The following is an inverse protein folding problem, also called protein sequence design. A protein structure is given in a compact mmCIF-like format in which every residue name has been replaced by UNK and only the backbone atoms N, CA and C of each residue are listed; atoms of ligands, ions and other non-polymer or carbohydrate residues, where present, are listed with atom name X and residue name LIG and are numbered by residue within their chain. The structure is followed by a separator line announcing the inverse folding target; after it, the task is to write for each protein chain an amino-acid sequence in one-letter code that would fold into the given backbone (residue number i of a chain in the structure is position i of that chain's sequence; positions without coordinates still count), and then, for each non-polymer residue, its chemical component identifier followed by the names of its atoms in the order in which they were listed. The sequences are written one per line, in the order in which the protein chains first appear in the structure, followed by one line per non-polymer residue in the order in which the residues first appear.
data_IF_671727123880
#
_entry.id   IF_671727123880
#
_cell.length_a   1.000
_cell.length_b   1.000
_cell.length_c   1.000
_cell.angle_alpha   90.00
_cell.angle_beta   90.00
_cell.angle_gamma   90.00
#
_symmetry.space_group_name_H-M   'P 1'
#
loop_
_entity.id
_entity.type
_entity.pdbx_description
1 polymer ?
#
# COMPACT_ATOMS: atom_id res chain seq x y z
N UNK A 1 86.29 -18.39 -62.87
CA UNK A 1 85.22 -18.91 -62.22
C UNK A 1 85.12 -17.91 -60.71
N UNK A 2 86.06 -16.84 -60.57
CA UNK A 2 86.01 -16.13 -59.27
C UNK A 2 84.15 -14.63 -59.64
N UNK A 3 83.89 -14.57 -60.79
CA UNK A 3 82.95 -14.17 -61.36
C UNK A 3 81.75 -14.54 -60.62
N UNK A 4 81.48 -15.77 -61.04
CA UNK A 4 80.23 -16.59 -60.73
C UNK A 4 80.14 -16.75 -59.27
N UNK A 5 81.33 -17.34 -58.53
CA UNK A 5 81.18 -17.36 -57.08
C UNK A 5 80.56 -15.62 -56.26
N UNK A 6 81.10 -15.17 -57.29
CA UNK A 6 80.82 -13.69 -56.62
C UNK A 6 79.33 -13.52 -57.12
N UNK A 7 78.73 -13.23 -57.82
CA UNK A 7 77.49 -13.35 -58.21
C UNK A 7 76.63 -13.98 -57.73
N UNK A 8 76.85 -15.32 -56.98
CA UNK A 8 76.06 -16.12 -56.30
C UNK A 8 75.97 -15.82 -54.65
N UNK A 9 77.04 -14.68 -54.23
CA UNK A 9 77.27 -14.27 -52.95
C UNK A 9 76.11 -13.31 -52.79
N UNK A 10 76.23 -12.03 -54.18
CA UNK A 10 75.70 -11.03 -54.24
C UNK A 10 74.06 -11.36 -53.95
N UNK A 11 73.70 -12.48 -55.20
CA UNK A 11 72.56 -13.20 -55.35
C UNK A 11 71.80 -13.52 -53.93
N UNK A 12 72.42 -14.29 -52.64
CA UNK A 12 71.84 -14.56 -51.79
C UNK A 12 72.04 -13.22 -50.81
N UNK A 13 72.93 -12.40 -50.79
CA UNK A 13 72.26 -11.41 -50.31
C UNK A 13 71.31 -10.38 -50.77
N UNK A 14 70.87 -9.95 -51.98
CA UNK A 14 69.83 -9.70 -52.44
C UNK A 14 68.64 -10.38 -51.99
N UNK A 15 68.50 -11.66 -52.13
CA UNK A 15 67.60 -12.43 -51.06
C UNK A 15 67.24 -12.08 -49.98
N UNK A 16 68.35 -11.87 -49.03
CA UNK A 16 68.10 -11.80 -47.96
C UNK A 16 67.62 -10.08 -47.30
N UNK A 17 68.23 -9.39 -48.39
CA UNK A 17 67.91 -7.69 -48.32
C UNK A 17 66.51 -7.90 -48.76
N UNK A 18 65.43 -8.73 -49.76
CA UNK A 18 64.22 -8.34 -50.03
C UNK A 18 63.42 -9.44 -48.70
N UNK A 19 64.17 -10.29 -47.94
CA UNK A 19 63.42 -11.06 -47.11
C UNK A 19 63.22 -9.90 -45.73
N UNK A 20 64.40 -9.69 -45.38
CA UNK A 20 64.56 -8.30 -44.62
C UNK A 20 63.57 -7.29 -44.30
N UNK A 21 63.12 -6.94 -45.76
CA UNK A 21 62.45 -5.81 -45.87
C UNK A 21 61.39 -6.16 -46.17
N UNK A 22 60.80 -7.37 -46.65
CA UNK A 22 59.45 -7.62 -46.50
C UNK A 22 58.88 -7.81 -44.79
N UNK A 23 59.69 -8.59 -43.85
CA UNK A 23 59.44 -8.59 -42.53
C UNK A 23 59.51 -7.65 -42.00
N UNK A 24 60.70 -6.47 -41.91
CA UNK A 24 60.12 -5.31 -41.37
C UNK A 24 59.09 -4.22 -41.82
N UNK A 25 58.46 -4.55 -43.32
CA UNK A 25 57.10 -3.79 -43.44
C UNK A 25 56.38 -4.43 -43.09
N UNK A 26 56.25 -5.66 -43.03
CA UNK A 26 54.89 -6.42 -42.28
C UNK A 26 55.10 -5.92 -41.02
N UNK A 27 55.93 -6.03 -40.09
CA UNK A 27 56.04 -5.20 -38.23
C UNK A 27 55.66 -3.99 -38.91
N UNK A 28 55.79 -3.46 -39.47
CA UNK A 28 55.79 -2.20 -38.98
C UNK A 28 54.24 -1.32 -39.54
N UNK A 29 53.78 -2.11 -40.60
CA UNK A 29 52.08 -2.25 -41.28
C UNK A 29 51.26 -2.68 -39.98
N UNK A 30 51.83 -3.87 -39.71
CA UNK A 30 50.91 -4.63 -38.91
C UNK A 30 50.90 -3.68 -36.84
N UNK A 31 51.44 -2.70 -36.92
CA UNK A 31 52.10 -2.18 -35.41
C UNK A 31 51.24 -1.25 -35.92
N UNK A 32 50.93 -0.44 -36.72
CA UNK A 32 50.49 1.04 -37.31
C UNK A 32 49.00 0.51 -37.14
N UNK A 33 48.33 -0.65 -37.30
CA UNK A 33 46.94 -0.87 -37.18
C UNK A 33 46.77 -1.39 -35.57
N UNK A 34 47.47 -1.92 -35.00
CA UNK A 34 47.60 -1.99 -33.57
C UNK A 34 47.57 -1.28 -32.71
N UNK A 35 48.42 -0.53 -32.95
CA UNK A 35 48.57 0.92 -32.33
C UNK A 35 46.64 1.77 -32.18
N UNK A 36 46.87 2.11 -33.81
CA UNK A 36 45.49 2.97 -34.32
C UNK A 36 44.39 2.22 -33.50
N UNK A 37 44.40 1.17 -33.54
CA UNK A 37 42.97 0.40 -33.36
C UNK A 37 42.91 0.29 -31.37
N UNK A 38 44.07 0.22 -30.69
CA UNK A 38 44.12 0.37 -29.58
C UNK A 38 44.11 1.61 -28.99
N UNK A 39 44.87 2.62 -29.12
CA UNK A 39 44.27 4.18 -29.16
C UNK A 39 43.02 4.58 -29.45
N UNK A 40 42.51 4.37 -30.66
CA UNK A 40 41.16 4.85 -30.74
C UNK A 40 40.37 3.93 -29.44
N UNK A 41 40.75 2.78 -29.28
CA UNK A 41 39.14 1.97 -28.20
C UNK A 41 39.67 2.75 -27.08
N UNK A 42 41.22 2.77 -26.51
CA UNK A 42 41.23 3.40 -25.31
C UNK A 42 40.81 4.85 -25.20
N UNK A 43 40.69 5.50 -26.20
CA UNK A 43 39.91 6.90 -26.54
C UNK A 43 38.38 6.61 -26.21
N UNK A 44 37.69 6.06 -26.73
CA UNK A 44 36.26 5.27 -27.18
C UNK A 44 35.56 5.16 -26.02
N UNK A 45 36.29 4.29 -24.64
CA UNK A 45 36.26 3.70 -23.25
C UNK A 45 36.08 4.74 -22.29
N UNK A 46 37.30 5.63 -22.54
CA UNK A 46 37.36 7.26 -21.40
C UNK A 46 35.96 7.71 -21.93
N UNK A 47 35.89 8.24 -22.87
CA UNK A 47 34.77 9.22 -23.10
C UNK A 47 33.02 9.20 -23.41
N UNK A 48 33.32 7.44 -23.49
CA UNK A 48 31.87 6.96 -23.84
C UNK A 48 30.98 7.29 -22.19
N UNK A 49 29.74 7.77 -22.21
CA UNK A 49 28.40 8.16 -21.40
C UNK A 49 28.30 6.40 -20.90
N UNK A 50 28.41 6.52 -19.37
CA UNK A 50 27.26 5.93 -18.72
C UNK A 50 26.33 5.58 -18.95
N UNK A 51 25.44 4.76 -18.02
CA UNK A 51 23.58 4.37 -18.51
C UNK A 51 23.51 5.29 -17.10
N UNK A 52 22.18 5.41 -17.33
CA UNK A 52 21.18 6.57 -16.49
C UNK A 52 20.42 5.44 -15.47
N UNK A 53 19.55 4.26 -16.14
CA UNK A 53 18.79 3.31 -16.10
C UNK A 53 19.70 1.94 -16.18
N UNK A 54 18.79 1.06 -15.30
CA UNK A 54 19.24 -0.27 -15.09
C UNK A 54 19.13 -1.42 -16.27
N UNK A 55 18.43 -0.87 -16.93
CA UNK A 55 18.39 -2.00 -18.58
C UNK A 55 19.93 -1.70 -19.28
N UNK A 56 20.04 -0.11 -19.11
CA UNK A 56 20.78 0.23 -20.04
C UNK A 56 22.35 -0.30 -19.44
N UNK A 57 22.64 0.20 -18.39
CA UNK A 57 23.84 -0.24 -17.68
C UNK A 57 23.69 -1.44 -17.45
N UNK A 58 23.32 -2.37 -17.63
CA UNK A 58 23.59 -4.01 -17.66
C UNK A 58 23.63 -4.11 -19.09
N UNK A 59 22.96 -3.58 -20.62
CA UNK A 59 23.74 -3.80 -21.39
C UNK A 59 25.19 -3.42 -22.02
N UNK A 60 25.29 -2.08 -21.12
CA UNK A 60 26.65 -1.38 -21.31
C UNK A 60 27.41 -2.39 -20.87
N UNK A 61 27.47 -3.12 -19.99
CA UNK A 61 28.37 -4.46 -19.06
C UNK A 61 28.19 -5.67 -19.89
N UNK A 62 27.40 -6.09 -20.92
CA UNK A 62 27.18 -7.01 -21.50
C UNK A 62 28.07 -6.78 -22.62
N UNK A 63 28.01 -5.49 -23.50
CA UNK A 63 29.20 -5.13 -24.37
C UNK A 63 30.37 -5.11 -24.36
N UNK A 64 30.48 -4.69 -23.08
CA UNK A 64 32.01 -4.83 -22.91
C UNK A 64 32.18 -5.76 -22.65
N UNK A 65 31.85 -6.83 -21.46
CA UNK A 65 32.39 -7.95 -21.67
C UNK A 65 32.41 -8.63 -22.71
N UNK A 66 32.02 -8.74 -23.90
CA UNK A 66 31.82 -9.09 -25.38
C UNK A 66 33.04 -8.86 -26.10
N UNK A 67 33.43 -6.74 -26.26
CA UNK A 67 34.09 -6.78 -26.42
C UNK A 67 35.52 -7.49 -25.94
N UNK A 68 35.64 -7.61 -24.46
CA UNK A 68 36.71 -7.83 -23.58
C UNK A 68 37.18 -9.70 -24.31
N UNK A 69 36.17 -9.85 -24.45
CA UNK A 69 36.26 -12.06 -25.18
C UNK A 69 36.27 -12.37 -26.40
N UNK A 70 36.62 -11.01 -27.18
CA UNK A 70 36.25 -10.83 -28.43
C UNK A 70 37.97 -10.46 -29.21
N UNK A 71 37.35 -8.85 -29.75
CA UNK A 71 38.46 -7.93 -30.47
C UNK A 71 40.15 -7.92 -29.20
N UNK A 72 39.66 -8.15 -28.11
CA UNK A 72 40.61 -7.84 -26.78
C UNK A 72 41.61 -8.60 -26.99
N UNK A 73 40.85 -10.21 -27.58
CA UNK A 73 41.49 -11.28 -27.04
C UNK A 73 42.94 -11.65 -28.63
N UNK A 74 41.94 -11.04 -29.80
CA UNK A 74 42.58 -10.74 -30.63
C UNK A 74 44.06 -9.81 -30.90
N UNK A 75 44.04 -8.48 -30.34
CA UNK A 75 44.78 -7.88 -30.27
C UNK A 75 46.27 -8.12 -29.08
N UNK A 76 45.84 -8.51 -28.38
CA UNK A 76 46.77 -9.72 -27.23
C UNK A 76 47.12 -10.72 -27.95
N UNK A 77 46.98 -11.55 -28.66
CA UNK A 77 47.63 -12.69 -29.76
C UNK A 77 48.48 -11.77 -30.87
N UNK A 78 47.79 -10.56 -31.76
CA UNK A 78 48.50 -9.68 -32.55
C UNK A 78 49.94 -9.21 -31.45
N UNK A 79 49.72 -8.21 -30.82
CA UNK A 79 50.83 -7.95 -29.76
C UNK A 79 51.92 -8.97 -29.45
N UNK A 80 51.71 -10.39 -29.26
CA UNK A 80 52.75 -11.58 -29.40
C UNK A 80 53.17 -11.92 -30.55
N UNK A 81 52.08 -12.24 -31.32
CA UNK A 81 52.93 -12.29 -32.72
C UNK A 81 54.19 -11.31 -33.50
N UNK A 82 53.89 -9.83 -33.37
CA UNK A 82 54.62 -8.71 -33.49
C UNK A 82 55.72 -8.54 -32.88
N UNK A 83 55.71 -9.27 -31.69
CA UNK A 83 56.78 -9.45 -30.33
C UNK A 83 58.00 -10.55 -30.76
N UNK A 84 56.86 -11.45 -31.28
CA UNK A 84 57.45 -12.77 -31.95
C UNK A 84 58.61 -12.30 -33.30
N UNK A 85 57.77 -11.84 -34.09
CA UNK A 85 58.46 -11.13 -35.59
C UNK A 85 59.68 -10.26 -35.46
N UNK A 86 59.47 -8.99 -34.44
CA UNK A 86 60.82 -8.39 -33.78
C UNK A 86 62.02 -9.31 -33.29
N UNK A 87 61.57 -10.35 -33.04
CA UNK A 87 62.64 -11.64 -32.35
C UNK A 87 63.15 -12.19 -33.30
N UNK A 88 62.37 -12.33 -34.39
CA UNK A 88 62.85 -13.26 -35.85
C UNK A 88 63.96 -12.15 -36.61
N UNK A 89 63.29 -10.81 -37.16
CA UNK A 89 64.01 -9.88 -37.48
C UNK A 89 65.78 -9.42 -36.45
N UNK A 90 65.56 -9.36 -35.52
CA UNK A 90 66.72 -9.15 -34.88
C UNK A 90 67.59 -10.43 -34.99
N UNK A 91 67.26 -11.60 -34.90
CA UNK A 91 68.01 -12.87 -34.82
C UNK A 91 68.71 -13.13 -35.99
N UNK A 92 68.10 -12.68 -37.12
CA UNK A 92 68.34 -12.62 -38.68
C UNK A 92 69.47 -11.45 -39.23
N UNK A 93 69.51 -10.76 -38.64
CA UNK A 93 70.50 -9.53 -38.55
C UNK A 93 71.87 -9.52 -37.46
N UNK A 94 71.39 -10.16 -36.51
CA UNK A 94 72.66 -10.63 -36.09
C UNK A 94 73.31 -12.06 -36.56
N UNK A 95 72.89 -13.27 -37.17
CA UNK A 95 73.27 -14.34 -37.91
C UNK A 95 74.02 -13.44 -38.48
N UNK A 96 74.00 -12.92 -39.03
CA UNK A 96 73.87 -12.12 -40.89
C UNK A 96 75.67 -10.90 -40.58
N UNK A 97 75.52 -11.06 -39.06
CA UNK A 97 76.55 -9.47 -38.70
C UNK A 97 75.92 -8.41 -39.21
N UNK A 98 75.18 -7.92 -39.43
CA UNK A 98 74.14 -6.76 -40.20
C UNK A 98 74.04 -6.14 -38.38
N UNK A 99 74.09 -4.44 -38.52
CA UNK A 99 72.95 -3.52 -37.97
C UNK A 99 71.72 -4.33 -37.12
N UNK A 100 71.43 -4.06 -35.81
CA UNK A 100 70.21 -4.54 -35.02
C UNK A 100 69.41 -3.71 -35.72
N UNK A 101 68.20 -4.24 -35.80
CA UNK A 101 66.84 -3.21 -36.47
C UNK A 101 66.55 -2.40 -35.59
N UNK A 102 65.88 -0.68 -36.06
CA UNK A 102 65.57 -0.05 -35.19
C UNK A 102 63.81 0.19 -35.81
N UNK A 103 63.03 -0.24 -35.28
CA UNK A 103 61.43 0.29 -36.19
C UNK A 103 61.38 1.79 -36.32
N UNK A 104 60.78 2.58 -37.19
CA UNK A 104 60.48 3.92 -36.55
C UNK A 104 59.70 4.27 -35.50
N UNK A 105 59.90 5.84 -35.08
CA UNK A 105 59.87 6.08 -33.82
C UNK A 105 57.69 5.83 -33.23
N UNK A 106 57.77 5.11 -32.28
CA UNK A 106 56.28 5.16 -31.80
C UNK A 106 55.77 3.75 -31.81
N UNK A 107 56.73 2.48 -32.82
CA UNK A 107 56.64 1.51 -33.12
C UNK A 107 57.48 0.73 -32.75
N UNK A 108 58.09 0.69 -31.53
CA UNK A 108 59.18 -0.02 -30.60
C UNK A 108 58.27 -1.44 -30.20
N UNK A 109 58.98 -2.11 -29.66
CA UNK A 109 58.05 -3.11 -29.05
C UNK A 109 57.49 -2.76 -27.49
N UNK A 110 58.36 -1.69 -26.91
CA UNK A 110 57.70 -0.69 -25.76
C UNK A 110 56.73 -0.10 -25.89
N UNK A 111 56.69 0.62 -27.12
CA UNK A 111 55.56 1.40 -27.43
C UNK A 111 54.39 1.03 -27.35
N UNK A 112 54.32 -0.30 -28.13
CA UNK A 112 53.28 -1.68 -28.45
C UNK A 112 52.46 -1.68 -27.02
N UNK A 113 53.60 -1.77 -26.17
CA UNK A 113 53.65 -2.69 -24.96
C UNK A 113 52.92 -1.17 -23.96
N UNK A 114 53.33 -0.23 -24.25
CA UNK A 114 52.92 1.10 -23.55
C UNK A 114 51.62 1.34 -23.98
N UNK A 115 51.10 1.56 -25.07
CA UNK A 115 49.90 1.88 -26.02
C UNK A 115 48.70 0.39 -25.36
N UNK A 116 48.94 -0.98 -25.17
CA UNK A 116 48.65 -1.91 -24.91
C UNK A 116 48.32 -1.52 -23.33
N UNK A 117 49.00 -1.02 -22.62
CA UNK A 117 48.72 -0.97 -21.05
C UNK A 117 48.10 0.04 -20.34
N UNK A 118 47.61 1.28 -21.54
CA UNK A 118 46.90 2.36 -21.64
C UNK A 118 45.31 1.75 -21.69
N UNK A 119 45.75 1.07 -23.07
CA UNK A 119 44.11 0.77 -23.23
C UNK A 119 43.46 -0.43 -21.89
N UNK A 120 44.90 -1.28 -20.87
CA UNK A 120 44.01 -1.86 -19.81
C UNK A 120 44.17 -1.36 -18.70
N UNK A 121 44.47 -0.17 -18.67
CA UNK A 121 44.11 1.18 -17.27
C UNK A 121 42.85 1.74 -17.84
N UNK A 122 42.49 1.93 -19.29
CA UNK A 122 41.01 2.60 -19.58
C UNK A 122 40.30 1.36 -19.39
N UNK A 123 40.36 0.32 -19.98
CA UNK A 123 39.29 -0.68 -19.25
C UNK A 123 38.83 -0.82 -17.91
N UNK A 124 40.23 -0.94 -17.23
CA UNK A 124 40.28 -1.18 -15.68
C UNK A 124 38.67 0.15 -15.18
N UNK A 125 39.55 1.05 -15.34
CA UNK A 125 38.73 2.47 -15.26
C UNK A 125 36.86 2.34 -15.72
N UNK A 126 37.23 1.87 -16.72
CA UNK A 126 35.62 2.02 -17.37
C UNK A 126 35.13 0.32 -16.61
N UNK A 127 35.37 -0.28 -16.12
CA UNK A 127 34.67 -1.85 -15.44
C UNK A 127 34.45 -1.30 -14.34
N UNK A 128 35.39 -0.47 -13.21
CA UNK A 128 35.35 0.32 -12.55
C UNK A 128 33.82 1.04 -12.21
N UNK A 129 33.93 1.90 -13.47
CA UNK A 129 32.87 3.01 -13.40
C UNK A 129 31.08 2.39 -13.42
N UNK A 130 31.48 1.68 -14.46
CA UNK A 130 30.06 1.03 -14.60
C UNK A 130 29.51 0.38 -14.21
N UNK A 131 30.06 -0.30 -13.06
CA UNK A 131 29.98 -1.22 -11.82
C UNK A 131 29.35 -0.37 -10.58
N UNK A 132 30.35 0.62 -10.40
CA UNK A 132 30.14 1.88 -9.79
C UNK A 132 28.40 2.09 -9.78
N UNK A 133 28.38 2.51 -11.23
CA UNK A 133 27.43 3.67 -11.64
C UNK A 133 26.17 2.61 -11.02
N UNK A 134 25.88 1.26 -12.14
CA UNK A 134 25.13 0.43 -11.57
C UNK A 134 24.82 0.12 -10.23
N UNK A 135 25.50 0.11 -9.14
CA UNK A 135 25.41 -0.27 -7.74
C UNK A 135 24.29 1.17 -7.32
N UNK A 136 25.27 2.21 -7.92
CA UNK A 136 24.33 3.89 -7.49
C UNK A 136 23.11 3.78 -8.12
N UNK A 137 22.46 2.93 -8.81
CA UNK A 137 21.15 2.74 -9.53
C UNK A 137 20.77 1.76 -8.39
N UNK A 138 21.15 0.78 -8.50
CA UNK A 138 20.10 -0.65 -7.45
C UNK A 138 19.88 0.56 -6.04
N UNK A 139 20.95 0.86 -5.62
CA UNK A 139 20.93 1.77 -4.19
C UNK A 139 19.75 2.42 -4.24
N UNK A 140 19.89 4.06 -5.11
CA UNK A 140 18.71 4.89 -5.35
C UNK A 140 17.51 4.05 -5.69
N UNK A 141 17.50 3.44 -6.52
CA UNK A 141 16.13 2.56 -6.25
C UNK A 141 15.53 2.03 -4.83
N UNK A 142 16.56 1.13 -4.47
CA UNK A 142 15.82 0.90 -2.86
C UNK A 142 15.89 1.89 -1.90
N UNK A 143 16.33 3.40 -1.99
CA UNK A 143 16.22 4.39 -1.34
C UNK A 143 14.94 5.10 -1.31
N UNK A 144 14.94 5.38 -2.70
CA UNK A 144 13.24 6.01 -3.52
C UNK A 144 12.03 4.97 -2.82
N UNK A 145 12.19 3.69 -2.73
CA UNK A 145 11.31 2.50 -2.20
C UNK A 145 10.95 2.90 -0.55
N UNK A 146 11.98 2.73 0.06
CA UNK A 146 12.54 2.77 1.00
C UNK A 146 11.73 4.10 2.18
N UNK A 147 12.56 5.36 1.35
CA UNK A 147 11.87 6.63 1.77
C UNK A 147 10.47 6.62 1.77
N UNK A 148 9.68 6.57 0.62
CA UNK A 148 8.34 6.61 0.56
C UNK A 148 7.32 5.27 1.25
N UNK A 149 7.85 4.49 1.55
CA UNK A 149 7.05 3.53 2.10
C UNK A 149 7.33 3.49 3.52
N UNK A 150 8.67 3.84 4.11
CA UNK A 150 8.51 4.32 5.66
C UNK A 150 7.78 5.59 5.98
N UNK A 151 8.21 6.69 5.33
CA UNK A 151 7.73 7.87 5.40
C UNK A 151 5.70 7.60 5.36
N UNK A 152 5.07 7.07 4.35
CA UNK A 152 3.92 6.35 4.33
C UNK A 152 3.19 5.51 5.69
N UNK A 153 4.03 4.95 6.25
CA UNK A 153 3.94 3.80 7.50
C UNK A 153 3.73 4.48 8.85
N UNK A 154 4.87 5.18 8.91
CA UNK A 154 4.92 6.24 9.89
C UNK A 154 3.93 7.25 10.22
N UNK A 155 3.31 7.75 8.94
CA UNK A 155 2.14 8.75 9.07
C UNK A 155 0.45 7.61 9.09
N UNK A 156 0.67 6.54 8.48
CA UNK A 156 -0.39 5.36 8.82
C UNK A 156 -0.21 5.47 10.33
N UNK A 157 0.74 5.20 11.22
CA UNK A 157 1.05 5.08 12.50
C UNK A 157 0.59 5.61 13.71
N UNK A 158 0.90 7.10 12.91
CA UNK A 158 0.64 8.30 13.65
C UNK A 158 -1.63 8.41 13.62
N UNK A 159 -1.74 7.98 12.13
CA UNK A 159 -3.16 8.25 12.74
C UNK A 159 -3.68 7.02 13.39
N UNK A 160 -3.11 6.04 13.19
CA UNK A 160 -3.89 4.99 14.16
C UNK A 160 -4.13 5.20 15.25
N UNK A 161 -2.88 5.55 16.20
CA UNK A 161 -2.13 6.32 17.50
C UNK A 161 -3.41 7.28 17.40
N UNK A 162 -3.72 8.26 16.78
CA UNK A 162 -4.69 9.38 16.92
C UNK A 162 -6.25 8.57 17.02
N UNK A 163 -6.27 7.85 16.12
CA UNK A 163 -7.69 7.49 16.39
C UNK A 163 -8.03 6.28 17.82
N UNK A 164 -6.81 5.81 18.26
CA UNK A 164 -6.80 5.21 19.88
C UNK A 164 -7.48 6.60 21.02
N UNK A 165 -6.77 7.82 20.60
CA UNK A 165 -6.70 8.84 21.59
C UNK A 165 -7.77 9.41 21.17
N UNK A 166 -8.49 9.48 20.52
CA UNK A 166 -10.01 9.88 20.31
C UNK A 166 -11.07 9.76 21.19
N UNK A 167 -11.27 9.24 21.82
CA UNK A 167 -12.25 8.98 23.16
C UNK A 167 -11.83 9.47 24.28
N UNK A 168 -10.60 9.45 24.56
CA UNK A 168 -9.67 9.89 25.59
C UNK A 168 -10.45 11.64 26.16
N UNK A 169 -10.48 12.56 24.91
CA UNK A 169 -10.89 14.12 24.88
C UNK A 169 -11.91 14.52 24.08
N UNK A 170 -12.63 15.52 25.13
CA UNK A 170 -13.53 16.35 24.43
C UNK A 170 -15.17 15.87 24.17
N UNK A 171 -16.32 16.32 23.60
CA UNK A 171 -17.55 16.04 23.40
C UNK A 171 -17.52 15.37 22.08
N UNK A 172 -18.49 14.72 22.19
CA UNK A 172 -18.97 13.84 21.19
C UNK A 172 -18.69 14.69 19.70
N UNK A 173 -19.39 15.51 19.48
CA UNK A 173 -19.53 16.56 18.44
C UNK A 173 -17.88 16.91 17.75
N UNK A 174 -16.98 17.01 19.09
CA UNK A 174 -15.50 17.42 18.71
C UNK A 174 -14.50 16.36 18.03
N UNK A 175 -15.03 14.87 18.97
CA UNK A 175 -14.11 13.76 18.61
C UNK A 175 -14.82 13.53 17.37
N UNK A 176 -15.88 13.72 16.75
CA UNK A 176 -16.56 13.33 15.30
C UNK A 176 -15.83 14.06 14.52
N UNK A 177 -15.97 15.55 14.51
CA UNK A 177 -14.66 16.59 13.94
C UNK A 177 -13.41 15.83 13.24
N UNK A 178 -12.81 15.72 14.84
CA UNK A 178 -11.28 15.30 14.98
C UNK A 178 -11.03 14.03 13.79
N UNK A 179 -12.21 12.69 13.87
CA UNK A 179 -12.46 11.99 13.09
C UNK A 179 -12.36 12.05 11.65
N UNK A 180 -13.23 12.85 11.22
CA UNK A 180 -13.53 13.70 9.76
C UNK A 180 -12.50 14.09 9.17
N UNK A 181 -11.50 15.25 9.85
CA UNK A 181 -10.49 15.40 9.71
C UNK A 181 -9.35 14.33 8.93
N UNK A 182 -9.47 13.69 10.46
CA UNK A 182 -8.27 12.51 9.95
C UNK A 182 -8.45 11.62 8.68
N UNK A 183 -9.80 11.20 8.65
CA UNK A 183 -10.43 10.85 7.41
C UNK A 183 -10.31 10.95 6.25
N UNK A 184 -10.03 12.28 6.20
CA UNK A 184 -9.77 13.43 5.09
C UNK A 184 -8.14 13.40 4.84
N UNK A 185 -7.32 13.31 6.19
CA UNK A 185 -5.72 13.21 6.03
C UNK A 185 -5.47 11.82 4.81
N UNK A 186 -6.10 10.85 5.50
CA UNK A 186 -6.23 9.29 5.62
C UNK A 186 -6.34 8.86 3.98
N UNK A 187 -7.58 9.43 3.30
CA UNK A 187 -7.38 9.48 1.94
C UNK A 187 -6.94 10.21 1.13
N UNK A 188 -6.21 11.66 1.64
CA UNK A 188 -5.25 12.32 1.26
C UNK A 188 -3.96 11.38 0.96
N UNK A 189 -3.66 10.57 1.99
CA UNK A 189 -2.30 9.95 2.20
C UNK A 189 -2.56 8.75 0.99
N UNK A 190 -3.61 7.73 0.97
CA UNK A 190 -3.94 7.30 -0.14
C UNK A 190 -3.72 7.48 -1.83
N UNK A 191 -3.57 8.85 -1.58
CA UNK A 191 -3.16 9.45 -3.40
C UNK A 191 -1.88 8.61 -3.61
N UNK A 192 -0.87 8.60 -2.85
CA UNK A 192 0.79 8.13 -2.71
C UNK A 192 1.05 6.72 -2.96
N UNK A 193 -0.14 5.99 -2.78
CA UNK A 193 0.14 4.40 -2.97
C UNK A 193 0.49 4.30 -4.26
N UNK A 194 0.04 4.98 -5.53
CA UNK A 194 0.39 4.75 -7.07
C UNK A 194 2.63 4.91 -7.23
N UNK A 195 2.70 6.23 -6.26
CA UNK A 195 3.78 6.33 -6.32
C UNK A 195 4.84 5.19 -5.55
N UNK A 196 4.36 4.55 -4.55
CA UNK A 196 4.68 3.43 -3.96
C UNK A 196 4.78 1.97 -4.60
N UNK A 197 3.70 2.02 -5.16
CA UNK A 197 3.48 0.50 -6.26
C UNK A 197 4.30 0.94 -7.43
N UNK A 198 4.55 2.22 -8.33
CA UNK A 198 5.94 2.26 -8.84
C UNK A 198 6.80 2.22 -8.49
N UNK A 199 6.98 2.48 -7.51
CA UNK A 199 8.35 2.21 -7.12
C UNK A 199 8.99 0.91 -6.63
N UNK A 200 8.21 0.15 -5.77
CA UNK A 200 8.45 -1.40 -5.65
C UNK A 200 8.53 -2.13 -7.22
N UNK A 201 7.92 -1.35 -8.45
CA UNK A 201 8.16 -2.73 -9.52
C UNK A 201 9.12 -2.13 -10.26
N UNK A 202 9.79 -0.47 -9.65
CA UNK A 202 10.98 -0.45 -10.57
C UNK A 202 11.85 -0.84 -9.92
N UNK A 203 12.01 -1.31 -8.79
CA UNK A 203 13.05 -2.61 -7.73
C UNK A 203 12.78 -3.41 -8.48
N UNK A 204 11.63 -4.42 -8.63
CA UNK A 204 11.14 -5.64 -9.70
C UNK A 204 12.20 -5.60 -10.94
N UNK A 205 11.88 -5.10 -11.68
CA UNK A 205 12.48 -4.64 -12.77
C UNK A 205 13.46 -4.70 -13.16
N UNK A 206 14.64 -4.14 -11.94
CA UNK A 206 16.38 -4.19 -12.16
C UNK A 206 16.18 -5.61 -10.98
N UNK A 207 15.52 -6.44 -10.98
CA UNK A 207 15.41 -7.30 -10.24
C UNK A 207 16.32 -7.62 -8.67
N UNK A 208 15.74 -6.74 -7.85
CA UNK A 208 15.93 -6.36 -6.27
C UNK A 208 14.92 -6.89 -5.79
N UNK A 209 15.49 -8.44 -5.24
CA UNK A 209 14.41 -9.08 -4.26
C UNK A 209 14.42 -8.53 -2.63
N UNK A 210 15.23 -8.23 -2.56
CA UNK A 210 15.77 -7.58 -0.81
C UNK A 210 15.95 -6.10 -0.58
N UNK A 211 15.27 -5.19 0.24
CA UNK A 211 15.59 -3.78 0.44
C UNK A 211 16.24 -3.98 2.02
N UNK A 212 17.05 -4.18 2.18
CA UNK A 212 17.27 -3.43 3.66
C UNK A 212 17.01 -2.20 4.13
N UNK A 213 16.41 -1.42 3.48
CA UNK A 213 16.12 0.02 4.03
C UNK A 213 14.65 -0.04 4.83
N UNK A 214 13.83 -0.63 4.20
CA UNK A 214 12.27 -0.87 4.64
C UNK A 214 12.54 -2.57 4.86
N UNK A 215 11.19 -2.37 5.76
CA UNK A 215 10.68 -3.90 6.31
C UNK A 215 9.09 -3.97 5.33
N UNK A 216 8.89 -2.88 4.67
CA UNK A 216 7.54 -2.85 3.90
C UNK A 216 7.60 -2.72 2.63
N UNK A 217 6.23 -3.90 2.30
CA UNK A 217 5.76 -4.08 0.88
C UNK A 217 4.76 -3.10 0.57
N UNK A 218 4.64 -2.81 -0.66
CA UNK A 218 3.29 -1.94 -0.98
C UNK A 218 2.03 -3.17 -0.18
N UNK A 219 2.24 -3.75 -0.79
CA UNK A 219 0.68 -5.09 -0.61
C UNK A 219 0.37 -4.53 0.89
N UNK A 220 1.63 -5.05 2.04
CA UNK A 220 1.18 -4.72 3.21
C UNK A 220 0.78 -3.05 3.86
N UNK A 221 1.48 -1.90 3.10
CA UNK A 221 0.71 -0.90 3.29
C UNK A 221 -0.46 -0.54 2.57
N UNK A 222 -1.05 -1.06 0.96
CA UNK A 222 -2.60 -0.64 0.90
C UNK A 222 -3.49 -1.58 1.78
N UNK A 223 -2.72 -2.84 2.25
CA UNK A 223 -3.97 -3.54 3.29
C UNK A 223 -4.14 -2.53 4.43
N UNK A 224 -3.08 -2.01 5.30
CA UNK A 224 -3.27 -1.12 6.55
C UNK A 224 -3.52 -0.02 6.15
N UNK A 225 -3.50 1.10 5.08
CA UNK A 225 -4.63 1.92 4.51
C UNK A 225 -6.07 1.57 4.54
N UNK A 226 -6.09 0.60 3.50
CA UNK A 226 -7.69 0.14 3.63
C UNK A 226 -8.48 -0.44 4.48
N UNK A 227 -7.37 -1.41 5.78
CA UNK A 227 -8.40 -1.39 7.22
C UNK A 227 -8.27 -0.27 8.04
N UNK A 228 -7.59 0.56 8.29
CA UNK A 228 -7.26 1.91 8.80
C UNK A 228 -8.55 2.70 8.32
N UNK A 229 -9.00 3.02 6.64
CA UNK A 229 -9.93 3.97 6.30
C UNK A 229 -11.52 3.10 6.90
N UNK A 230 -11.88 1.55 6.83
CA UNK A 230 -13.38 1.03 6.81
C UNK A 230 -12.84 1.36 8.87
N UNK A 231 -12.22 1.29 9.41
CA UNK A 231 -11.79 1.73 10.68
C UNK A 231 -12.15 3.41 11.46
N UNK A 232 -12.08 3.96 10.43
CA UNK A 232 -12.40 5.16 10.96
C UNK A 232 -13.74 5.52 10.36
N UNK A 233 -14.24 4.55 8.84
CA UNK A 233 -15.76 4.91 8.67
C UNK A 233 -16.57 4.71 9.97
N UNK A 234 -16.17 3.31 10.25
CA UNK A 234 -17.18 2.66 11.19
C UNK A 234 -16.82 3.36 12.70
N UNK A 235 -15.99 3.89 13.15
CA UNK A 235 -15.66 4.88 14.25
C UNK A 235 -16.67 6.52 14.21
N UNK A 236 -16.53 7.12 12.83
CA UNK A 236 -17.68 8.07 12.81
C UNK A 236 -19.08 8.00 12.29
N UNK A 237 -19.36 6.48 12.54
CA UNK A 237 -20.30 6.42 12.32
C UNK A 237 -21.36 5.74 13.84
N UNK A 238 -20.29 4.86 14.65
CA UNK A 238 -20.86 5.04 15.77
C UNK A 238 -21.12 6.61 16.70
N UNK A 239 -20.02 7.06 16.30
CA UNK A 239 -20.13 8.57 16.72
C UNK A 239 -21.25 9.40 17.03
N UNK A 240 -21.40 9.48 15.25
CA UNK A 240 -22.80 10.30 14.87
C UNK A 240 -23.93 9.34 15.27
N UNK A 241 -24.42 7.93 15.82
CA UNK A 241 -24.94 7.84 16.49
C UNK A 241 -25.18 7.81 17.78
N UNK A 242 -23.89 8.35 18.04
CA UNK A 242 -24.29 8.62 19.59
C UNK A 242 -25.39 9.86 19.85
N UNK A 243 -24.36 10.31 18.95
CA UNK A 243 -24.68 12.51 19.36
C UNK A 243 -26.07 12.47 18.75
N UNK A 244 -26.77 11.51 18.11
CA UNK A 244 -28.22 11.54 17.30
C UNK A 244 -28.97 10.62 18.68
N UNK A 245 -28.65 10.07 19.56
CA UNK A 245 -29.10 9.67 20.36
C UNK A 245 -29.28 10.55 21.55
N UNK A 246 -28.15 11.33 21.65
CA UNK A 246 -28.04 11.92 23.40
C UNK A 246 -28.68 13.54 22.56
N UNK A 247 -29.55 13.91 21.51
CA UNK A 247 -30.09 14.99 21.36
C UNK A 247 -31.90 14.75 21.28
N UNK A 248 -32.07 13.47 21.09
CA UNK A 248 -33.14 13.10 21.58
C UNK A 248 -33.80 13.12 23.26
N UNK A 249 -33.87 13.70 23.47
CA UNK A 249 -34.13 14.86 25.06
C UNK A 249 -34.86 14.44 25.77
N UNK A 250 -35.56 13.13 25.82
CA UNK A 250 -36.69 12.03 26.66
C UNK A 250 -36.22 10.74 26.77
N UNK A 251 -34.81 10.19 26.99
CA UNK A 251 -34.18 8.96 26.86
C UNK A 251 -32.96 8.91 27.36
N UNK A 252 -32.88 8.24 28.62
CA UNK A 252 -31.76 7.97 29.64
C UNK A 252 -30.71 7.06 28.92
N UNK A 253 -29.40 7.53 29.47
CA UNK A 253 -28.41 6.58 28.92
C UNK A 253 -28.50 5.20 29.15
N UNK A 254 -29.05 4.73 29.61
CA UNK A 254 -29.26 3.36 30.13
C UNK A 254 -30.60 2.67 29.61
N UNK A 255 -31.45 3.75 29.05
CA UNK A 255 -32.62 3.04 28.26
C UNK A 255 -31.88 3.02 26.43
N UNK A 256 -31.16 4.08 26.18
CA UNK A 256 -30.33 3.81 24.78
C UNK A 256 -29.41 2.50 24.83
N UNK A 257 -28.84 1.83 26.28
CA UNK A 257 -27.91 0.95 25.68
C UNK A 257 -28.67 -0.44 25.91
N UNK A 258 -30.31 -0.26 26.74
CA UNK A 258 -30.75 -1.50 26.41
C UNK A 258 -31.36 -1.52 24.83
N UNK A 259 -31.69 -0.56 24.02
CA UNK A 259 -32.47 -0.47 22.78
C UNK A 259 -31.15 -1.22 22.10
N UNK A 260 -29.85 -0.90 22.04
CA UNK A 260 -28.63 -0.96 21.58
C UNK A 260 -28.23 -2.35 21.83
N UNK A 261 -28.65 -3.26 23.14
CA UNK A 261 -28.29 -4.79 23.24
C UNK A 261 -29.62 -5.35 22.69
N UNK A 262 -30.85 -4.81 22.78
CA UNK A 262 -31.70 -5.34 21.41
C UNK A 262 -31.79 -5.50 20.04
N UNK A 263 -30.93 -4.24 19.75
CA UNK A 263 -30.83 -4.08 18.33
C UNK A 263 -29.43 -5.44 17.96
N UNK A 264 -28.56 -5.00 18.89
CA UNK A 264 -27.65 -6.21 18.23
C UNK A 264 -27.73 -7.38 18.36
N UNK A 265 -29.11 -7.81 19.29
CA UNK A 265 -29.41 -9.27 19.57
C UNK A 265 -30.08 -9.51 18.25
N UNK A 266 -30.55 -8.66 17.50
CA UNK A 266 -31.76 -9.29 16.28
C UNK A 266 -30.46 -8.92 15.02
N UNK A 267 -29.96 -8.12 15.23
CA UNK A 267 -28.82 -7.88 14.00
C UNK A 267 -27.85 -9.32 14.00
N UNK A 268 -28.54 -10.48 13.07
CA UNK A 268 -27.66 -11.86 13.42
C UNK A 268 -26.31 -11.78 12.28
N UNK A 269 -26.52 -10.91 11.12
CA UNK A 269 -25.42 -10.83 10.37
C UNK A 269 -24.26 -9.81 10.52
N UNK A 270 -24.60 -9.17 12.01
CA UNK A 270 -23.30 -7.85 12.39
C UNK A 270 -23.55 -6.99 11.20
N UNK A 271 -23.94 -6.73 10.44
CA UNK A 271 -23.81 -5.66 9.15
C UNK A 271 -24.52 -4.19 10.09
N UNK A 272 -24.56 -4.61 11.32
CA UNK A 272 -25.27 -2.61 12.13
C UNK A 272 -26.36 -2.02 11.56
N UNK A 273 -27.29 -2.83 10.61
CA UNK A 273 -28.41 -2.66 10.03
C UNK A 273 -29.53 -4.02 10.45
N UNK A 274 -30.99 -3.36 10.71
CA UNK A 274 -31.57 -4.85 10.15
C UNK A 274 -32.31 -4.87 8.87
N UNK A 275 -32.35 -6.17 8.73
CA UNK A 275 -33.41 -6.34 7.26
C UNK A 275 -34.87 -6.46 8.19
N UNK A 276 -35.71 -6.45 7.08
CA UNK A 276 -37.11 -6.75 7.04
C UNK A 276 -37.26 -8.06 8.05
N UNK A 277 -36.98 -8.72 8.15
CA UNK A 277 -37.14 -10.23 8.55
C UNK A 277 -36.66 -9.58 10.14
N UNK A 278 -35.47 -9.14 10.53
CA UNK A 278 -34.97 -9.12 11.68
C UNK A 278 -35.86 -7.77 12.55
N UNK A 279 -35.33 -6.92 11.77
CA UNK A 279 -36.68 -5.91 12.16
C UNK A 279 -38.25 -6.19 12.68
N UNK A 280 -38.72 -7.30 12.10
CA UNK A 280 -40.47 -8.11 12.25
C UNK A 280 -40.15 -8.99 13.53
N UNK A 281 -39.05 -9.94 13.39
CA UNK A 281 -38.74 -10.34 14.83
C UNK A 281 -38.53 -9.66 15.99
N UNK A 282 -37.96 -8.31 15.72
CA UNK A 282 -37.36 -7.48 16.71
C UNK A 282 -38.79 -7.18 17.68
N UNK A 283 -39.35 -6.30 16.23
CA UNK A 283 -40.89 -5.80 17.18
C UNK A 283 -42.36 -7.49 17.20
N UNK A 284 -42.11 -8.30 17.10
CA UNK A 284 -43.05 -9.66 17.96
C UNK A 284 -42.17 -9.54 18.97
N UNK A 285 -40.82 -9.42 19.30
CA UNK A 285 -40.29 -9.75 20.71
C UNK A 285 -40.56 -8.85 21.66
N UNK A 286 -41.10 -7.74 21.25
CA UNK A 286 -40.97 -6.62 22.54
C UNK A 286 -42.12 -6.23 22.44
N UNK A 287 -43.26 -7.39 21.60
CA UNK A 287 -44.62 -7.31 22.20
C UNK A 287 -45.50 -6.51 21.21
N UNK A 288 -45.08 -5.56 20.30
CA UNK A 288 -45.39 -4.07 19.79
C UNK A 288 -46.50 -4.66 18.33
N UNK A 289 -45.96 -6.13 18.17
CA UNK A 289 -47.11 -6.15 17.17
C UNK A 289 -47.41 -7.74 17.38
N UNK A 290 -48.76 -8.00 17.78
CA UNK A 290 -49.06 -9.51 17.96
C UNK A 290 -49.11 -10.09 17.05
N UNK A 291 -48.73 -11.38 16.74
CA UNK A 291 -48.49 -13.06 16.26
C UNK A 291 -49.58 -12.69 15.45
N UNK A 292 -50.40 -12.41 14.74
CA UNK A 292 -52.07 -12.79 13.97
C UNK A 292 -51.06 -13.31 12.60
N UNK A 293 -50.87 -14.78 12.68
CA UNK A 293 -50.80 -15.51 11.63
C UNK A 293 -51.30 -15.70 10.70
N UNK A 294 -52.56 -14.78 10.45
CA UNK A 294 -53.86 -14.34 9.50
C UNK A 294 -53.87 -12.85 8.85
N UNK A 295 -53.15 -12.32 9.99
CA UNK A 295 -53.04 -10.64 9.16
C UNK A 295 -52.05 -10.06 9.80
N UNK A 296 -50.78 -9.70 10.09
CA UNK A 296 -50.06 -9.18 10.82
C UNK A 296 -49.17 -8.23 9.63
N UNK A 297 -49.42 -9.03 8.16
CA UNK A 297 -48.28 -8.39 7.23
C UNK A 297 -48.40 -6.83 7.02
N UNK A 298 -49.88 -6.48 7.19
CA UNK A 298 -50.12 -5.15 6.64
C UNK A 298 -50.10 -4.38 7.56
N UNK A 299 -49.38 -4.19 8.95
CA UNK A 299 -49.43 -3.43 10.01
C UNK A 299 -47.76 -3.26 10.14
N UNK A 300 -47.29 -4.48 10.13
CA UNK A 300 -45.75 -4.44 9.71
C UNK A 300 -45.17 -3.89 8.62
N UNK A 301 -45.69 -3.88 7.60
CA UNK A 301 -45.62 -3.04 6.16
C UNK A 301 -45.51 -1.55 6.39
N UNK A 302 -46.94 -1.39 6.73
CA UNK A 302 -46.56 0.49 7.27
C UNK A 302 -46.34 0.67 8.28
N UNK A 303 -45.51 0.29 9.26
CA UNK A 303 -44.49 0.57 10.53
C UNK A 303 -43.26 0.67 9.36
N UNK A 304 -43.00 -0.23 8.54
CA UNK A 304 -41.26 -1.08 8.57
C UNK A 304 -41.49 0.23 7.33
N UNK A 305 -42.49 0.81 6.63
CA UNK A 305 -42.15 1.59 5.70
C UNK A 305 -42.03 3.16 5.96
N UNK A 306 -42.90 3.51 6.98
CA UNK A 306 -42.30 4.95 7.90
C UNK A 306 -41.08 4.87 8.46
N UNK A 307 -40.63 3.58 9.09
CA UNK A 307 -39.21 3.66 10.03
C UNK A 307 -38.26 3.38 9.06
N UNK A 308 -38.32 2.46 8.26
CA UNK A 308 -37.39 2.24 6.43
C UNK A 308 -37.08 3.88 5.77
N UNK A 309 -37.70 4.86 5.92
CA UNK A 309 -38.20 6.40 5.26
C UNK A 309 -38.04 5.41 3.81
N UNK A 310 -38.44 4.16 2.76
CA UNK A 310 -38.08 4.57 1.65
C UNK A 310 -36.77 3.34 1.69
N UNK A 311 -36.06 3.07 2.55
CA UNK A 311 -34.77 1.95 2.88
C UNK A 311 -35.08 0.68 2.99
N UNK A 312 -34.46 -0.59 2.39
CA UNK A 312 -34.90 -1.84 2.57
C UNK A 312 -34.22 -2.48 3.64
N UNK A 313 -33.72 -1.43 4.55
CA UNK A 313 -32.98 -1.86 6.07
C UNK A 313 -33.51 -0.99 6.60
N UNK A 314 -33.55 -0.92 8.24
CA UNK A 314 -33.24 -0.04 9.32
C UNK A 314 -32.42 0.27 10.21
N UNK A 315 -31.54 0.95 10.12
CA UNK A 315 -30.38 1.25 11.29
C UNK A 315 -31.09 1.48 12.51
N UNK A 316 -29.82 2.23 13.02
CA UNK A 316 -30.14 1.48 14.73
C UNK A 316 -30.57 3.56 15.24
N UNK A 317 -30.26 4.09 14.13
CA UNK A 317 -31.31 5.68 14.66
C UNK A 317 -32.48 5.21 14.19
N UNK A 318 -33.17 5.33 13.07
CA UNK A 318 -34.38 4.59 12.84
C UNK A 318 -35.17 4.03 13.68
N UNK A 319 -34.48 2.65 13.90
CA UNK A 319 -34.79 1.80 15.07
C UNK A 319 -35.44 2.68 16.28
N UNK A 320 -34.52 3.54 16.84
CA UNK A 320 -34.06 4.01 17.95
C UNK A 320 -35.40 5.16 18.18
N UNK A 321 -35.59 6.13 16.81
CA UNK A 321 -36.55 6.65 17.27
C UNK A 321 -38.21 6.17 16.76
N UNK A 322 -38.07 5.04 15.93
CA UNK A 322 -39.48 4.03 16.38
C UNK A 322 -39.44 3.84 17.76
N UNK A 323 -38.62 3.45 18.54
CA UNK A 323 -38.41 2.63 20.01
C UNK A 323 -39.37 3.99 21.05
N UNK A 324 -38.29 4.83 20.44
CA UNK A 324 -39.16 6.45 21.53
C UNK A 324 -40.41 6.89 21.15
N UNK A 325 -40.94 6.63 20.31
CA UNK A 325 -42.49 7.09 19.64
C UNK A 325 -43.27 5.84 20.58
N UNK A 326 -42.63 4.80 20.45
CA UNK A 326 -43.60 3.74 20.82
C UNK A 326 -44.03 3.99 22.21
N UNK A 327 -42.58 4.08 22.82
CA UNK A 327 -42.60 4.22 24.72
C UNK A 327 -43.45 5.49 24.90
N UNK A 328 -43.40 6.47 24.15
CA UNK A 328 -44.05 7.78 24.57
C UNK A 328 -46.05 7.78 24.52
N UNK A 329 -46.28 7.14 22.96
CA UNK A 329 -47.62 6.40 23.34
C UNK A 329 -48.25 5.53 24.47
N UNK A 330 -47.39 4.79 25.09
CA UNK A 330 -47.98 3.65 26.17
C UNK A 330 -47.82 4.51 27.76
N UNK A 331 -47.10 5.69 27.86
CA UNK A 331 -47.33 6.41 28.71
C UNK A 331 -48.19 7.88 29.10
N UNK A 332 -48.71 8.38 27.74
CA UNK A 332 -49.03 9.49 27.47
C UNK A 332 -50.71 9.50 28.62
N UNK A 333 -50.83 10.42 29.40
CA UNK A 333 -52.15 10.55 30.48
C UNK A 333 -53.12 10.09 29.87
N UNK A 334 -53.21 10.50 28.57
CA UNK A 334 -54.90 10.28 27.98
C UNK A 334 -55.00 8.73 27.66
N UNK A 335 -54.48 8.10 27.46
CA UNK A 335 -53.63 6.58 27.33
C UNK A 335 -54.25 5.82 28.44
N UNK A 336 -53.20 6.27 29.91
CA UNK A 336 -53.17 5.61 30.96
C UNK A 336 -55.13 6.01 31.35
N UNK A 337 -55.23 7.16 31.18
CA UNK A 337 -56.86 7.29 31.57
C UNK A 337 -57.75 6.64 31.01
N UNK A 338 -57.78 6.36 29.44
CA UNK A 338 -58.28 5.40 28.44
C UNK A 338 -58.56 4.26 29.45
N UNK A 339 -57.17 3.65 29.56
CA UNK A 339 -56.89 2.49 30.27
C UNK A 339 -57.52 2.00 31.20
N UNK A 340 -57.68 2.97 32.42
CA UNK A 340 -58.51 3.18 33.66
C UNK A 340 -60.21 3.31 33.37
N UNK A 341 -60.56 4.08 32.15
CA UNK A 341 -62.03 4.11 32.18
C UNK A 341 -62.13 3.16 31.63
N UNK A 342 -61.60 1.97 30.37
CA UNK A 342 -61.84 0.63 30.30
C UNK A 342 -61.98 -0.16 31.21
N UNK A 343 -60.73 -0.76 32.45
CA UNK A 343 -60.95 -1.39 33.71
C UNK A 343 -62.17 -1.14 33.81
N UNK A 344 -62.76 0.33 34.57
CA UNK A 344 -63.82 0.87 35.55
C UNK A 344 -65.28 0.43 34.68
N UNK A 345 -65.20 -0.55 33.30
CA UNK A 345 -66.26 -0.23 32.54
C UNK A 345 -66.86 0.99 32.32
N UNK A 346 -66.55 2.17 31.82
CA UNK A 346 -67.03 3.24 31.93
C UNK A 346 -67.62 4.41 32.72
N UNK A 347 -66.83 4.21 33.60
CA UNK A 347 -67.45 5.06 35.37
C UNK A 347 -66.40 6.00 35.25
N UNK A 348 -66.49 7.12 36.27
CA UNK A 348 -65.69 8.08 36.49
C UNK A 348 -64.66 7.59 37.60
N UNK A 349 -64.69 6.36 37.70
CA UNK A 349 -63.89 5.73 38.80
C UNK A 349 -63.40 4.66 39.04
N UNK A 350 -62.83 4.06 39.80
CA UNK A 350 -62.24 2.59 40.03
C UNK A 350 -62.14 1.66 41.62
N UNK A 351 -62.32 0.74 41.28
CA UNK A 351 -62.57 -0.47 42.59
C UNK A 351 -61.88 -1.08 42.53
N UNK A 352 -61.47 -1.76 43.78
CA UNK A 352 -60.73 -2.89 43.96
C UNK A 352 -61.38 -3.89 43.30
N UNK A 353 -62.56 -4.35 42.77
CA UNK A 353 -62.51 -5.31 42.17
C UNK A 353 -63.05 -5.26 40.66
N UNK A 354 -62.88 -4.05 39.93
CA UNK A 354 -62.59 -3.48 38.36
C UNK A 354 -60.90 -3.91 38.27
N UNK A 355 -59.82 -3.77 39.43
CA UNK A 355 -58.73 -4.12 39.09
C UNK A 355 -58.53 -5.47 39.33
N UNK A 356 -58.82 -6.28 39.71
CA UNK A 356 -59.14 -7.69 40.11
C UNK A 356 -59.15 -8.05 38.84
N UNK A 357 -60.43 -7.88 38.00
CA UNK A 357 -61.18 -8.43 36.98
C UNK A 357 -60.48 -8.03 35.63
N UNK A 358 -59.40 -6.98 35.83
CA UNK A 358 -58.55 -6.89 35.07
C UNK A 358 -57.31 -7.25 35.44
N UNK A 359 -57.41 -8.38 35.69
CA UNK A 359 -55.64 -9.24 36.31
C UNK A 359 -54.62 -8.54 37.31
N UNK A 360 -54.91 -7.46 37.76
CA UNK A 360 -53.65 -6.81 38.56
C UNK A 360 -53.42 -7.69 39.59
N UNK A 361 -52.03 -7.65 39.82
CA UNK A 361 -51.70 -8.26 41.27
C UNK A 361 -51.95 -7.40 42.45
N UNK A 362 -52.07 -8.61 43.50
CA UNK A 362 -52.19 -8.21 44.63
C UNK A 362 -51.65 -6.93 45.10
N UNK A 363 -50.10 -7.09 45.03
CA UNK A 363 -49.05 -5.64 44.65
C UNK A 363 -49.23 -4.69 44.40
N UNK A 364 -49.66 -4.91 43.33
CA UNK A 364 -50.26 -3.94 42.12
C UNK A 364 -51.45 -2.69 42.89
N UNK A 365 -52.45 -3.40 42.94
CA UNK A 365 -53.88 -3.22 43.50
C UNK A 365 -53.41 -2.32 44.80
N UNK A 366 -52.97 -2.98 45.72
CA UNK A 366 -52.15 -2.54 47.43
C UNK A 366 -51.67 -0.93 46.87
N UNK A 367 -50.36 -1.01 46.04
CA UNK A 367 -49.71 0.43 45.51
C UNK A 367 -50.90 1.42 45.25
N UNK A 368 -51.70 0.93 44.33
CA UNK A 368 -52.72 2.10 43.11
C UNK A 368 -53.40 2.75 44.37
N UNK A 369 -53.74 1.62 45.34
CA UNK A 369 -55.33 1.95 46.11
C UNK A 369 -54.48 2.93 47.04
N UNK A 370 -53.33 2.88 47.71
CA UNK A 370 -52.37 3.66 48.53
C UNK A 370 -52.23 4.64 48.07
N UNK A 371 -52.15 5.75 47.02
CA UNK A 371 -51.80 6.41 46.23
C UNK A 371 -52.71 6.89 45.46
N UNK A 372 -53.94 6.65 44.80
CA UNK A 372 -55.03 7.17 44.21
C UNK A 372 -55.90 7.83 45.36
N UNK A 373 -56.12 8.77 45.36
CA UNK A 373 -57.50 9.77 46.03
C UNK A 373 -58.51 8.57 45.70
N UNK A 374 -59.22 8.80 47.16
CA UNK A 374 -60.72 8.40 47.38
C UNK A 374 -61.94 9.22 46.22
N UNK A 375 -62.94 8.31 45.95
CA UNK A 375 -64.06 8.93 44.92
C UNK A 375 -64.98 9.50 46.49
N UNK A 376 -64.91 11.02 45.60
CA UNK A 376 -66.11 12.01 47.21
C UNK A 376 -67.09 11.15 46.96
N UNK A 377 -67.95 10.79 48.33
CA UNK A 377 -69.38 10.14 48.35
C UNK A 377 -69.54 8.46 47.63
N UNK A 378 -68.66 7.97 47.02
CA UNK A 378 -68.35 6.22 46.55
C UNK A 378 -67.74 5.71 47.74
N UNK A 379 -68.03 4.60 48.04
CA UNK A 379 -67.25 3.70 49.29
C UNK A 379 -66.82 2.67 48.83
N UNK A 380 -65.11 2.89 48.38
CA UNK A 380 -64.01 1.98 47.75
C UNK A 380 -64.10 2.43 46.59
N UNK A 381 -64.51 3.20 46.03
CA UNK A 381 -63.82 3.83 45.10
C UNK A 381 -62.72 5.05 44.54
N UNK A 382 -61.67 4.87 43.80
CA UNK A 382 -60.96 5.70 43.54
C UNK A 382 -60.88 6.30 42.48
N UNK A 383 -60.07 7.69 42.19
CA UNK A 383 -60.61 8.62 41.01
C UNK A 383 -59.13 8.56 40.52
N UNK A 384 -59.39 7.49 39.49
CA UNK A 384 -57.98 7.74 38.70
C UNK A 384 -57.60 9.22 37.64
N UNK A 385 -58.96 9.87 37.62
CA UNK A 385 -58.64 10.80 36.78
C UNK A 385 -57.77 11.58 37.45
N UNK A 386 -58.35 12.07 38.80
CA UNK A 386 -56.75 12.88 39.37
C UNK A 386 -55.63 12.04 39.97
N UNK A 387 -55.46 11.28 39.51
CA UNK A 387 -54.36 9.99 39.41
C UNK A 387 -53.50 10.43 38.83
N UNK A 388 -54.08 10.63 37.11
CA UNK A 388 -53.47 10.53 36.05
C UNK A 388 -53.00 11.87 35.82
N UNK A 389 -53.91 13.01 35.65
CA UNK A 389 -54.17 14.08 35.76
C UNK A 389 -52.63 14.97 36.64
#
# INVERSE_FOLDING_TARGET
DKVEVAGRRIGKLADFAQTMFNLQHDYEERSRALKSSVTSKSNELENAALGNDYATSRQLISEFREYRRTLKRQWVGEQEELQSLFNVIQAKLKTNRRPAYTPPEGLSVSDIDNDMNALNNAESSRRTALNAQLRAILDALRKAFADLANAFADKLASLKSALATVGEVGELDQQLETIKSNQQELANLGNGLPDIQAAEKACEDANIEENEKTDHTYDDLWFAHNLLTKTYARNADLLSSQIAAGQTEDVSPEQIEEFKETFKHFDQDNDEQLSKLEFKSCLSSLGVIALDFEGGDKRFESIFSTVAEGSETVNFQKFLKYMISISKDEESPEQIQDSFNVLAGGKDFVTVNDMKVGQLSAEQINHLTSVMPPKEGIEGGFDYKAYVS
#
